data_IF_789553289451
#
_entry.id   IF_789553289451
#
_cell.length_a   1.000
_cell.length_b   1.000
_cell.length_c   1.000
_cell.angle_alpha   90.00
_cell.angle_beta   90.00
_cell.angle_gamma   90.00
#
_symmetry.space_group_name_H-M   'P 1'
#
loop_
_entity.id
_entity.type
_entity.pdbx_description
1 polymer ?
#
# COMPACT_ATOMS: atom_id res chain seq x y z
N UNK A 1 17.36 45.72 26.91
CA UNK A 1 18.30 44.46 26.77
C UNK A 1 19.72 44.84 25.63
N UNK A 2 20.55 44.34 25.72
CA UNK A 2 21.66 44.37 25.10
C UNK A 2 21.63 44.27 24.20
N UNK A 3 22.21 44.52 22.77
CA UNK A 3 22.40 44.71 21.41
C UNK A 3 22.61 43.15 20.81
N UNK A 4 23.16 42.24 21.58
CA UNK A 4 24.01 40.44 21.45
C UNK A 4 22.51 39.85 21.65
N UNK A 5 22.03 40.12 22.67
CA UNK A 5 20.56 39.56 23.21
C UNK A 5 19.35 39.76 22.47
N UNK A 6 19.14 40.63 21.40
CA UNK A 6 18.61 41.26 20.82
C UNK A 6 18.57 40.05 19.36
N UNK A 7 20.08 40.13 19.12
CA UNK A 7 20.43 39.25 18.00
C UNK A 7 20.39 37.43 17.90
N UNK A 8 20.89 37.30 19.80
CA UNK A 8 20.77 35.93 20.02
C UNK A 8 18.98 35.51 19.56
N UNK A 9 18.16 36.42 20.38
CA UNK A 9 16.54 36.04 20.36
C UNK A 9 16.46 36.28 18.67
N UNK A 10 16.48 36.61 17.90
CA UNK A 10 16.35 36.82 16.60
C UNK A 10 16.72 35.62 15.66
N UNK A 11 18.10 35.19 15.90
CA UNK A 11 18.33 33.91 15.29
C UNK A 11 17.89 32.75 15.52
N UNK A 12 17.57 32.30 17.17
CA UNK A 12 16.40 31.42 17.79
C UNK A 12 15.23 31.65 17.14
N UNK A 13 14.29 32.44 17.48
CA UNK A 13 13.48 32.69 16.98
C UNK A 13 13.09 32.28 15.25
N UNK A 14 14.46 32.50 14.41
CA UNK A 14 14.32 32.05 12.98
C UNK A 14 14.27 30.60 12.94
N UNK A 15 15.34 30.34 13.58
CA UNK A 15 15.73 28.44 13.46
C UNK A 15 14.65 27.61 14.25
N UNK A 16 13.91 28.20 15.00
CA UNK A 16 12.42 27.70 15.13
C UNK A 16 11.41 28.01 14.36
N UNK A 17 11.65 29.00 13.76
CA UNK A 17 10.42 28.98 12.60
C UNK A 17 11.36 27.75 11.74
N UNK A 18 12.18 27.80 11.23
CA UNK A 18 12.63 26.70 10.19
C UNK A 18 12.68 25.09 10.60
N UNK A 19 12.83 25.13 11.62
CA UNK A 19 12.61 23.56 12.10
C UNK A 19 11.75 23.45 12.24
N UNK A 20 10.62 24.53 12.78
CA UNK A 20 8.85 23.68 12.90
C UNK A 20 8.62 23.68 11.47
N UNK A 21 8.84 24.75 10.96
CA UNK A 21 8.45 24.39 9.28
C UNK A 21 8.52 23.52 8.44
N UNK A 22 10.10 22.67 8.84
CA UNK A 22 10.62 21.50 8.10
C UNK A 22 10.04 20.29 9.10
N UNK A 23 9.50 20.31 9.96
CA UNK A 23 9.00 19.21 10.57
C UNK A 23 7.62 18.89 10.44
N UNK A 24 6.96 19.96 10.16
CA UNK A 24 5.75 20.22 9.83
C UNK A 24 5.19 19.48 8.47
N UNK A 25 6.30 20.06 7.80
CA UNK A 25 6.24 20.10 6.45
C UNK A 25 7.15 17.96 5.90
N UNK A 26 7.96 17.63 6.61
CA UNK A 26 8.11 16.18 6.61
C UNK A 26 7.01 15.07 7.29
N UNK A 27 6.54 15.81 8.18
CA UNK A 27 5.06 14.69 9.07
C UNK A 27 3.83 14.50 7.61
N UNK A 28 4.03 16.31 6.67
CA UNK A 28 3.04 16.11 5.77
C UNK A 28 3.20 14.93 4.65
N UNK A 29 4.20 15.31 4.18
CA UNK A 29 4.62 14.47 3.07
C UNK A 29 4.66 12.82 3.28
N UNK A 30 4.88 12.81 4.59
CA UNK A 30 5.25 11.55 5.45
C UNK A 30 3.43 10.49 5.06
N UNK A 31 2.92 11.28 5.40
CA UNK A 31 1.11 11.00 5.38
C UNK A 31 0.79 10.98 4.14
N UNK A 32 1.16 11.64 3.13
CA UNK A 32 1.15 11.88 1.97
C UNK A 32 1.77 10.34 1.34
N UNK A 33 3.11 9.95 1.62
CA UNK A 33 3.62 8.60 0.75
C UNK A 33 3.45 7.49 1.33
N UNK A 34 3.59 7.69 2.37
CA UNK A 34 3.63 6.43 3.76
C UNK A 34 2.61 5.50 3.54
N UNK A 35 1.82 6.75 4.80
CA UNK A 35 0.57 5.97 5.42
C UNK A 35 -0.80 5.13 4.53
N UNK A 36 -0.76 4.54 4.82
CA UNK A 36 -1.74 3.66 3.81
C UNK A 36 -3.16 4.02 4.11
N UNK A 37 -3.27 4.89 3.61
CA UNK A 37 -4.63 5.57 3.22
C UNK A 37 -5.30 6.00 1.72
N UNK A 38 -6.49 6.36 1.58
CA UNK A 38 -6.95 6.85 0.16
C UNK A 38 -6.40 7.97 0.13
N UNK A 39 -5.43 7.96 -0.86
CA UNK A 39 -4.62 9.01 -1.94
C UNK A 39 -5.92 10.14 -3.02
N UNK A 40 -6.13 11.10 -2.60
CA UNK A 40 -7.03 11.99 -3.59
C UNK A 40 -6.07 11.99 -4.87
N UNK A 41 -4.68 11.91 -5.09
CA UNK A 41 -3.82 12.11 -5.79
C UNK A 41 -3.57 10.81 -6.70
N UNK A 42 -4.08 9.87 -5.96
CA UNK A 42 -3.78 8.46 -7.10
C UNK A 42 -4.56 8.55 -7.93
N UNK A 43 -4.71 8.08 -9.10
CA UNK A 43 -6.21 7.65 -9.87
C UNK A 43 -7.24 6.34 -9.01
N UNK A 44 -8.00 6.76 -9.61
CA UNK A 44 -9.09 5.96 -8.92
C UNK A 44 -8.79 4.18 -9.90
N UNK A 45 -8.94 3.24 -9.25
CA UNK A 45 -8.77 2.20 -9.95
C UNK A 45 -10.75 1.51 -11.09
N UNK A 46 -9.85 1.58 -12.03
CA UNK A 46 -11.34 2.00 -13.42
C UNK A 46 -11.94 0.34 -13.32
N UNK A 47 -13.21 0.08 -13.42
CA UNK A 47 -13.73 -0.97 -12.85
C UNK A 47 -12.99 -1.78 -14.46
N UNK A 48 -12.76 -2.82 -14.32
CA UNK A 48 -12.68 -3.94 -15.40
C UNK A 48 -14.02 -4.49 -15.83
N UNK A 49 -14.03 -4.07 -17.46
CA UNK A 49 -15.28 -4.39 -18.57
C UNK A 49 -14.79 -5.22 -19.59
N UNK A 50 -16.06 -6.12 -20.12
CA UNK A 50 -16.08 -6.34 -21.19
C UNK A 50 -14.97 -5.55 -22.40
N UNK A 51 -14.20 -6.22 -22.92
CA UNK A 51 -13.40 -5.65 -24.33
C UNK A 51 -11.87 -5.03 -23.26
N UNK A 52 -11.60 -4.76 -22.06
CA UNK A 52 -10.50 -5.14 -21.66
C UNK A 52 -9.56 -6.26 -21.83
N UNK A 53 -8.06 -6.14 -22.03
CA UNK A 53 -7.10 -6.83 -22.43
C UNK A 53 -6.92 -7.92 -21.15
N UNK A 54 -7.55 -7.59 -20.00
CA UNK A 54 -7.68 -8.09 -18.70
C UNK A 54 -9.11 -8.12 -18.00
N UNK A 55 -9.40 -8.36 -19.11
CA UNK A 55 -11.01 -8.92 -18.70
C UNK A 55 -10.84 -10.13 -18.63
N UNK A 56 -10.16 -11.38 -19.57
CA UNK A 56 -10.60 -12.81 -18.99
C UNK A 56 -10.33 -12.97 -17.53
N UNK A 57 -8.26 -12.64 -17.82
CA UNK A 57 -8.57 -12.88 -15.93
C UNK A 57 -9.03 -12.77 -14.70
N UNK A 58 -9.98 -11.19 -15.08
CA UNK A 58 -10.55 -10.78 -13.62
C UNK A 58 -11.82 -11.72 -13.59
N UNK A 59 -12.68 -12.33 -14.46
CA UNK A 59 -13.40 -13.03 -15.15
C UNK A 59 -13.59 -14.26 -14.37
N UNK A 60 -12.21 -14.72 -15.21
CA UNK A 60 -12.02 -15.92 -14.13
C UNK A 60 -11.79 -16.24 -13.05
N UNK A 61 -11.02 -15.03 -12.31
CA UNK A 61 -10.40 -14.86 -11.15
C UNK A 61 -12.34 -14.81 -10.22
N UNK A 62 -13.20 -14.27 -10.65
CA UNK A 62 -14.45 -13.97 -10.00
C UNK A 62 -15.28 -15.87 -10.09
N UNK A 63 -14.43 -15.94 -11.15
CA UNK A 63 -15.36 -17.41 -10.96
C UNK A 63 -14.72 -18.48 -10.67
N UNK A 64 -13.69 -18.44 -10.05
CA UNK A 64 -12.59 -19.38 -9.84
C UNK A 64 -12.65 -19.74 -8.20
N UNK A 65 -12.91 -21.50 -7.95
CA UNK A 65 -13.18 -21.60 -6.40
C UNK A 65 -12.00 -21.15 -5.54
N UNK A 66 -12.49 -20.63 -5.11
CA UNK A 66 -11.25 -19.96 -3.88
C UNK A 66 -11.55 -20.35 -2.41
N UNK A 67 -10.61 -21.00 -1.82
CA UNK A 67 -10.84 -21.54 -0.54
C UNK A 67 -10.12 -20.16 0.27
N UNK A 68 -10.77 -19.78 1.33
CA UNK A 68 -9.86 -18.63 2.71
C UNK A 68 -9.27 -19.13 3.10
N UNK A 69 -8.08 -19.01 3.17
CA UNK A 69 -6.63 -19.51 3.89
C UNK A 69 -6.54 -18.20 4.93
N UNK A 70 -6.04 -18.65 6.03
CA UNK A 70 -5.50 -17.73 7.18
C UNK A 70 -3.97 -18.51 7.63
N UNK A 71 -3.00 -17.71 7.58
CA UNK A 71 -1.65 -17.94 7.94
C UNK A 71 -1.34 -16.48 8.97
N UNK A 72 -0.39 -17.12 10.36
CA UNK A 72 0.10 -16.27 10.92
C UNK A 72 1.57 -16.13 10.58
N UNK A 73 2.10 -14.72 10.19
CA UNK A 73 3.16 -14.12 9.96
C UNK A 73 4.57 -14.81 11.12
N UNK A 74 5.71 -15.43 9.92
CA UNK A 74 6.36 -15.66 11.00
C UNK A 74 7.12 -14.79 11.97
N UNK A 75 7.06 -13.34 11.87
CA UNK A 75 7.22 -12.40 12.58
C UNK A 75 5.76 -11.18 13.07
N UNK A 76 6.18 -10.43 14.23
CA UNK A 76 4.77 -10.07 14.62
C UNK A 76 3.20 -10.20 14.76
N UNK A 77 3.42 -11.48 14.64
CA UNK A 77 1.71 -12.11 14.91
C UNK A 77 1.29 -11.58 13.96
N UNK A 78 0.90 -11.89 12.93
CA UNK A 78 -0.39 -10.68 11.88
C UNK A 78 -0.94 -11.89 11.30
N UNK A 79 -2.58 -11.78 11.31
CA UNK A 79 -2.94 -12.54 10.66
C UNK A 79 -3.35 -12.69 9.29
N UNK A 80 -2.47 -13.41 8.42
CA UNK A 80 -2.37 -13.01 6.85
C UNK A 80 -3.68 -13.69 6.52
N UNK A 81 -4.45 -13.03 5.63
CA UNK A 81 -5.96 -13.37 4.41
C UNK A 81 -5.89 -13.46 2.98
N UNK A 82 -5.64 -14.20 2.89
CA UNK A 82 -5.34 -14.89 0.96
C UNK A 82 -6.22 -15.98 0.49
N UNK A 83 -6.76 -15.86 -0.11
CA UNK A 83 -7.17 -16.93 -0.92
C UNK A 83 -6.52 -17.90 -2.08
N UNK A 84 -6.55 -19.51 -1.78
CA UNK A 84 -6.46 -20.20 -1.70
C UNK A 84 -6.73 -20.73 -3.49
N UNK A 85 -6.19 -20.92 -4.62
CA UNK A 85 -6.55 -21.60 -5.65
C UNK A 85 -6.27 -23.35 -6.27
N UNK A 86 -6.91 -23.89 -5.76
CA UNK A 86 -5.92 -25.39 -6.34
C UNK A 86 -5.80 -25.22 -7.76
N UNK A 87 -4.72 -25.73 -8.26
CA UNK A 87 -3.99 -26.48 -9.52
C UNK A 87 -4.95 -27.33 -10.11
N UNK A 88 -5.61 -26.81 -11.44
CA UNK A 88 -6.54 -27.67 -12.48
C UNK A 88 -5.71 -29.10 -12.51
N UNK A 89 -4.40 -29.65 -12.42
CA UNK A 89 -3.85 -30.85 -12.32
C UNK A 89 -3.17 -30.94 -11.14
N UNK A 90 -2.75 -32.25 -10.48
CA UNK A 90 -2.09 -32.14 -9.24
C UNK A 90 -0.72 -32.04 -9.55
N UNK A 91 -0.25 -31.54 -8.47
CA UNK A 91 0.80 -30.37 -8.92
C UNK A 91 2.37 -30.28 -7.46
N UNK A 92 3.10 -30.46 -7.13
CA UNK A 92 3.85 -30.39 -5.79
C UNK A 92 4.53 -29.26 -5.92
N UNK A 93 4.21 -28.18 -7.14
CA UNK A 93 4.77 -26.41 -7.01
C UNK A 93 3.87 -25.91 -6.81
N UNK A 94 3.76 -24.76 -6.19
CA UNK A 94 2.95 -23.63 -5.56
C UNK A 94 3.46 -22.42 -5.61
N UNK A 95 2.74 -21.02 -6.27
CA UNK A 95 2.75 -19.80 -6.15
C UNK A 95 2.28 -18.94 -5.24
N UNK A 96 2.86 -18.37 -4.68
CA UNK A 96 3.23 -17.35 -3.81
C UNK A 96 2.71 -15.87 -3.94
N UNK A 97 1.68 -15.10 -4.05
CA UNK A 97 1.21 -14.02 -5.10
C UNK A 97 1.59 -12.90 -3.85
N UNK A 98 1.98 -11.78 -3.67
CA UNK A 98 2.03 -10.76 -2.60
C UNK A 98 1.48 -9.29 -3.10
N UNK A 99 0.35 -9.26 -2.49
CA UNK A 99 0.10 -7.90 -3.35
C UNK A 99 0.56 -6.66 -2.74
N UNK A 100 1.18 -5.61 -3.45
CA UNK A 100 1.88 -4.62 -3.75
C UNK A 100 1.29 -3.00 -2.36
N UNK A 101 1.93 -2.44 -1.84
CA UNK A 101 1.64 -1.44 -1.21
C UNK A 101 -0.40 -0.83 -1.79
N UNK A 102 -0.95 -0.82 -0.59
CA UNK A 102 -2.50 -0.51 -0.45
C UNK A 102 -3.40 -1.53 -1.76
N UNK A 103 -2.81 -2.62 -1.84
CA UNK A 103 -3.50 -3.14 -3.06
C UNK A 103 -3.98 -4.35 -1.93
N UNK A 104 -4.56 -5.58 -2.27
CA UNK A 104 -5.07 -6.36 -1.96
C UNK A 104 -4.96 -7.71 -2.57
N UNK A 105 -5.44 -9.13 -1.99
CA UNK A 105 -5.23 -10.22 -2.90
C UNK A 105 -6.49 -10.27 -3.98
N UNK A 106 -7.53 -9.53 -3.82
CA UNK A 106 -8.11 -10.00 -4.87
C UNK A 106 -7.61 -8.49 -6.30
N UNK A 107 -6.94 -7.70 -5.91
CA UNK A 107 -5.95 -7.37 -7.52
C UNK A 107 -5.11 -7.79 -7.93
N UNK A 108 -4.82 -9.11 -7.37
CA UNK A 108 -3.80 -10.01 -8.35
C UNK A 108 -4.21 -11.11 -9.39
N UNK A 109 -5.56 -10.69 -9.61
CA UNK A 109 -6.25 -11.96 -10.71
C UNK A 109 -5.53 -12.27 -12.05
N UNK A 110 -4.76 -11.26 -12.10
CA UNK A 110 -4.20 -11.03 -13.60
C UNK A 110 -2.49 -11.79 -13.29
N UNK A 111 -2.00 -12.12 -11.95
CA UNK A 111 -0.90 -12.93 -12.15
C UNK A 111 -1.19 -14.55 -11.43
N UNK A 112 -2.63 -14.27 -11.04
CA UNK A 112 -3.05 -15.87 -10.87
C UNK A 112 -3.47 -16.33 -11.75
N UNK A 113 -3.92 -15.45 -12.91
CA UNK A 113 -4.61 -15.93 -14.17
C UNK A 113 -4.18 -17.33 -14.41
N UNK A 114 -5.19 -18.75 -15.27
CA UNK A 114 -4.47 -19.92 -15.60
C UNK A 114 -5.64 -19.57 -16.73
#
# INVERSE_FOLDING_TARGET
MKRKTKIIIGLASAAIIVCGGLFGAGMYFYNVAVVPAPKSFLSKSKPIKKGDALYPAHKWYQEANKQRWNEISATRHLKLDANYIAAAKPTNKTVIIAHGFMSNKDNMFDYAYM
#
